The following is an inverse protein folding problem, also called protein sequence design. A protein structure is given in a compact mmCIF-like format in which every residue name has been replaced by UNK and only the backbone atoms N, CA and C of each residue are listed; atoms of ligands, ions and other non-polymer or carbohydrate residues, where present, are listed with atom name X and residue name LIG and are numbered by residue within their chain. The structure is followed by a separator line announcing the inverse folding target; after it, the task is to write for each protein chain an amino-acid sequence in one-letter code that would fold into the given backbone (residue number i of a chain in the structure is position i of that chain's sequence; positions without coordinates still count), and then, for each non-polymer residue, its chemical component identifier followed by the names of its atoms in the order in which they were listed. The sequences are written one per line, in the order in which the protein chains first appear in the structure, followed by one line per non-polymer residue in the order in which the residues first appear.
data_IF_743913055977
#
_entry.id   IF_743913055977
#
_cell.length_a   1.000
_cell.length_b   1.000
_cell.length_c   1.000
_cell.angle_alpha   90.00
_cell.angle_beta   90.00
_cell.angle_gamma   90.00
#
_symmetry.space_group_name_H-M   'P 1'
#
loop_
_entity.id
_entity.type
_entity.pdbx_description
1 polymer ?
#
# COMPACT_ATOMS: atom_id res chain seq x y z
N UNK A 1 53.21 22.07 -7.78
CA UNK A 1 51.97 22.19 -7.05
C UNK A 1 50.82 22.05 -7.87
N UNK A 2 50.59 20.52 -7.79
CA UNK A 2 49.44 20.37 -8.81
C UNK A 2 48.13 20.05 -8.36
N UNK A 3 46.86 20.77 -7.58
CA UNK A 3 46.15 20.50 -6.74
C UNK A 3 44.85 18.97 -7.24
N UNK A 4 45.08 17.89 -7.46
CA UNK A 4 44.04 17.01 -7.90
C UNK A 4 42.16 17.88 -7.07
N UNK A 5 41.49 18.34 -7.74
CA UNK A 5 40.05 17.82 -7.35
C UNK A 5 39.44 16.54 -7.18
N UNK A 6 39.28 15.96 -5.98
CA UNK A 6 38.23 14.99 -5.70
C UNK A 6 36.56 14.87 -6.29
N UNK A 7 36.44 14.92 -7.32
CA UNK A 7 34.80 14.93 -6.92
C UNK A 7 33.96 14.19 -5.84
N UNK A 8 33.24 15.29 -4.94
CA UNK A 8 32.23 14.46 -4.48
C UNK A 8 31.57 13.89 -4.44
N UNK A 9 31.69 12.69 -4.47
CA UNK A 9 30.23 11.49 -5.11
C UNK A 9 29.03 11.61 -3.96
N UNK A 10 27.75 12.40 -4.70
CA UNK A 10 26.26 12.73 -3.71
C UNK A 10 26.42 11.18 -2.89
N UNK A 11 26.11 11.44 -1.84
CA UNK A 11 26.00 10.32 -1.17
C UNK A 11 24.38 10.39 -1.29
N UNK A 12 23.94 9.41 -2.30
CA UNK A 12 22.45 8.96 -2.00
C UNK A 12 21.89 8.17 -1.35
N UNK A 13 21.41 8.52 -0.63
CA UNK A 13 20.80 8.23 0.75
C UNK A 13 19.57 7.03 0.01
N UNK A 14 19.40 5.93 0.42
CA UNK A 14 18.56 5.19 -0.32
C UNK A 14 17.29 5.38 0.52
N UNK A 15 16.29 5.78 -0.34
CA UNK A 15 15.05 6.07 -0.03
C UNK A 15 14.24 4.93 0.08
N UNK A 16 13.69 4.67 1.49
CA UNK A 16 13.19 3.05 1.37
C UNK A 16 11.85 2.75 1.06
N UNK A 17 11.34 1.81 0.14
CA UNK A 17 10.49 1.37 -0.95
C UNK A 17 9.32 1.21 0.67
N UNK A 18 8.47 2.31 0.45
CA UNK A 18 7.09 2.25 0.79
C UNK A 18 5.65 2.12 0.26
N UNK A 19 5.14 0.94 0.26
CA UNK A 19 3.35 1.20 -0.04
C UNK A 19 3.08 2.20 0.35
N UNK A 20 2.29 3.30 -0.88
CA UNK A 20 2.53 4.46 -0.99
C UNK A 20 3.24 5.33 0.24
N UNK A 21 3.97 5.80 -0.79
CA UNK A 21 4.81 6.69 0.36
C UNK A 21 4.48 7.97 1.21
N UNK A 22 5.18 8.13 2.09
CA UNK A 22 4.32 8.87 2.82
C UNK A 22 3.52 9.64 2.59
N UNK A 23 4.12 10.48 1.56
CA UNK A 23 2.77 11.12 1.06
C UNK A 23 1.83 11.13 0.63
N UNK A 24 1.88 9.65 0.09
CA UNK A 24 0.30 8.77 0.01
C UNK A 24 -1.01 8.56 1.17
N UNK A 25 -0.05 7.88 1.84
CA UNK A 25 -1.16 7.59 3.41
C UNK A 25 -1.64 8.76 3.85
N UNK A 26 -0.43 9.68 4.21
CA UNK A 26 -1.15 10.88 4.87
C UNK A 26 -2.01 11.72 3.94
N UNK A 27 -2.23 11.56 3.04
CA UNK A 27 -3.25 12.11 2.44
C UNK A 27 -4.11 11.13 2.16
N UNK A 28 -4.47 10.26 2.11
CA UNK A 28 -5.28 9.10 2.19
C UNK A 28 -5.91 9.60 3.79
N UNK A 29 -5.42 9.26 4.98
CA UNK A 29 -5.51 9.81 5.99
C UNK A 29 -6.49 11.45 6.55
N UNK A 30 -5.69 12.40 5.67
CA UNK A 30 -6.48 13.32 5.58
C UNK A 30 -7.69 13.78 4.79
N UNK A 31 -7.88 12.91 3.71
CA UNK A 31 -9.16 13.15 3.26
C UNK A 31 -10.32 12.26 3.91
N UNK A 32 -9.63 10.95 4.53
CA UNK A 32 -10.84 10.96 5.46
C UNK A 32 -11.05 11.18 7.11
N UNK A 33 -10.10 12.15 7.73
CA UNK A 33 -10.41 12.79 8.92
C UNK A 33 -10.99 14.11 7.81
N UNK A 34 -11.16 14.71 7.35
CA UNK A 34 -12.61 15.91 6.90
C UNK A 34 -13.28 15.18 6.80
N UNK A 35 -14.02 13.86 6.81
CA UNK A 35 -14.91 13.42 6.26
C UNK A 35 -15.66 12.61 7.53
N UNK A 36 -15.06 12.72 8.50
CA UNK A 36 -15.47 12.01 9.68
C UNK A 36 -16.99 12.57 10.21
N UNK A 37 -17.77 11.21 10.67
CA UNK A 37 -19.15 12.01 11.60
C UNK A 37 -18.71 12.54 13.01
N UNK A 38 -19.39 12.95 13.49
CA UNK A 38 -18.84 14.07 14.79
C UNK A 38 -18.78 12.97 15.84
N UNK A 39 -19.56 11.48 15.40
CA UNK A 39 -19.70 10.55 16.28
C UNK A 39 -18.25 9.45 16.38
N UNK A 40 -17.89 9.60 14.77
CA UNK A 40 -16.37 8.53 14.84
C UNK A 40 -15.39 9.48 15.20
N UNK A 41 -15.57 10.63 15.06
CA UNK A 41 -14.44 11.45 15.05
C UNK A 41 -14.12 11.76 16.91
N UNK A 42 -14.96 11.73 17.50
CA UNK A 42 -15.15 11.43 19.30
C UNK A 42 -14.62 10.23 19.66
N UNK A 43 -15.10 9.23 19.01
CA UNK A 43 -14.32 7.96 19.46
C UNK A 43 -12.64 7.21 19.31
N UNK A 44 -12.23 8.17 18.10
CA UNK A 44 -11.18 8.24 17.60
C UNK A 44 -10.18 9.21 18.00
N UNK A 45 -10.90 9.89 18.32
CA UNK A 45 -10.22 11.16 19.26
C UNK A 45 -9.52 10.47 20.81
N UNK A 46 -10.65 9.76 21.86
CA UNK A 46 -10.74 9.11 22.27
C UNK A 46 -9.22 7.80 22.38
N UNK A 47 -8.91 6.99 21.30
CA UNK A 47 -8.35 6.04 21.05
C UNK A 47 -6.96 6.50 20.82
N UNK A 48 -7.02 7.54 20.01
CA UNK A 48 -5.50 8.46 19.67
C UNK A 48 -4.96 9.09 21.10
N UNK A 49 -5.44 9.53 21.97
CA UNK A 49 -5.25 10.44 23.21
C UNK A 49 -4.39 9.30 24.00
N UNK A 50 -4.50 7.97 24.20
CA UNK A 50 -3.89 7.06 24.37
C UNK A 50 -2.10 6.80 24.45
N UNK A 51 -2.24 7.30 22.51
CA UNK A 51 -0.54 7.37 22.31
C UNK A 51 -0.32 8.70 21.90
N UNK A 52 -0.81 9.84 22.50
CA UNK A 52 -0.85 11.23 22.27
C UNK A 52 -0.13 11.43 20.55
N UNK A 53 -1.21 10.67 20.25
CA UNK A 53 -1.47 11.01 18.74
C UNK A 53 -2.28 11.90 17.94
N UNK A 54 -1.91 13.22 17.38
CA UNK A 54 -2.77 14.48 16.98
C UNK A 54 -4.24 14.06 16.43
N UNK A 55 -3.93 13.26 15.28
CA UNK A 55 -5.29 13.50 14.20
C UNK A 55 -4.51 11.75 13.63
N UNK A 56 -5.26 11.27 12.49
CA UNK A 56 -5.06 10.38 11.71
C UNK A 56 -3.80 10.51 10.52
N UNK A 57 -3.67 11.50 9.57
CA UNK A 57 -2.20 11.80 9.46
C UNK A 57 -1.05 11.43 9.88
N UNK A 58 -0.98 11.67 11.30
CA UNK A 58 0.43 11.36 12.30
C UNK A 58 0.47 10.14 12.15
N UNK A 59 -0.26 9.19 12.19
CA UNK A 59 -0.53 7.29 12.50
C UNK A 59 -0.48 6.72 10.89
N UNK A 60 -0.61 7.80 10.37
CA UNK A 60 -0.89 6.98 8.75
C UNK A 60 0.59 6.01 8.40
N UNK A 61 1.73 7.08 8.91
CA UNK A 61 2.79 6.01 8.64
C UNK A 61 3.27 4.83 9.49
N UNK A 62 2.60 4.92 10.86
CA UNK A 62 3.09 3.77 11.44
C UNK A 62 3.98 2.41 11.25
N UNK A 63 2.53 1.61 10.56
CA UNK A 63 2.71 0.25 10.24
C UNK A 63 4.37 0.40 9.67
N UNK A 64 4.87 1.16 8.27
CA UNK A 64 5.50 1.01 7.80
C UNK A 64 6.59 1.06 8.68
N UNK A 65 6.39 2.40 9.38
CA UNK A 65 7.70 2.48 10.80
C UNK A 65 8.00 1.23 11.61
N UNK A 66 7.07 0.66 11.70
CA UNK A 66 7.62 -0.52 12.59
C UNK A 66 7.84 -1.93 12.02
N UNK A 67 7.40 -2.03 10.82
CA UNK A 67 8.24 -2.91 9.46
C UNK A 67 9.24 -2.72 9.18
N UNK A 68 10.11 -1.10 9.30
CA UNK A 68 11.07 -0.87 9.16
C UNK A 68 12.42 -0.99 10.13
N UNK A 69 11.64 -0.45 11.29
CA UNK A 69 12.01 -0.76 12.54
C UNK A 69 12.67 -1.96 12.91
N UNK A 70 12.01 -3.25 12.30
CA UNK A 70 12.43 -4.82 12.16
C UNK A 70 13.34 -5.00 12.35
N UNK A 71 14.20 -4.31 10.97
CA UNK A 71 15.48 -4.30 10.23
C UNK A 71 16.20 -3.22 10.59
N UNK A 72 15.72 -2.73 11.95
CA UNK A 72 17.00 -1.54 11.99
C UNK A 72 17.17 0.06 11.67
N UNK A 73 15.67 -0.57 10.84
CA UNK A 73 15.55 1.34 10.10
C UNK A 73 15.02 2.00 10.77
N UNK A 74 14.53 3.30 10.14
CA UNK A 74 13.05 4.12 9.84
C UNK A 74 13.50 4.95 11.51
N UNK A 75 12.15 5.79 11.82
CA UNK A 75 12.29 6.51 12.75
C UNK A 75 12.13 5.55 14.42
N UNK A 76 11.47 4.73 14.03
CA UNK A 76 11.12 3.84 14.90
C UNK A 76 11.94 2.43 15.31
N UNK A 77 13.18 2.38 14.83
CA UNK A 77 14.73 1.75 15.38
C UNK A 77 14.73 1.34 16.58
N UNK A 78 14.40 2.20 17.08
CA UNK A 78 14.64 2.31 18.56
C UNK A 78 13.73 2.25 19.72
N UNK A 79 12.64 2.51 19.06
CA UNK A 79 11.39 2.50 19.90
C UNK A 79 10.66 1.33 20.20
N UNK A 80 10.59 1.34 21.75
CA UNK A 80 10.45 0.13 22.69
C UNK A 80 8.54 -0.44 22.04
N UNK A 81 8.13 0.48 21.92
CA UNK A 81 6.13 -0.35 21.24
C UNK A 81 6.60 -0.77 19.91
N UNK A 82 7.31 -0.45 19.03
CA UNK A 82 7.52 -1.22 18.03
C UNK A 82 8.28 -2.56 17.78
N UNK A 83 8.94 -2.38 18.76
CA UNK A 83 9.90 -3.29 19.17
C UNK A 83 9.16 -4.40 19.22
N UNK A 84 8.77 -4.11 20.79
CA UNK A 84 7.37 -5.35 21.30
C UNK A 84 6.78 -5.44 20.42
N UNK A 85 6.35 -4.82 19.35
CA UNK A 85 4.63 -5.26 18.85
C UNK A 85 6.00 -6.37 17.38
N UNK A 86 6.49 -6.04 16.96
CA UNK A 86 7.54 -7.00 15.99
C UNK A 86 7.74 -8.00 16.58
N UNK A 87 8.05 -8.17 17.96
CA UNK A 87 8.59 -9.71 18.20
C UNK A 87 7.47 -9.82 18.33
N UNK A 88 5.81 -9.77 18.95
CA UNK A 88 4.95 -10.32 19.63
C UNK A 88 3.89 -10.88 17.60
N UNK A 89 4.50 -9.96 16.62
CA UNK A 89 3.74 -9.67 15.37
C UNK A 89 5.07 -9.90 14.34
N UNK A 90 6.15 -10.97 14.16
CA UNK A 90 7.35 -11.10 13.30
C UNK A 90 6.86 -11.29 11.42
N UNK A 91 5.28 -11.47 11.49
CA UNK A 91 5.05 -11.68 10.10
C UNK A 91 4.02 -10.34 9.37
N UNK A 92 3.94 -9.01 10.28
CA UNK A 92 3.57 -8.16 10.16
C UNK A 92 4.21 -7.36 8.68
N UNK A 93 5.29 -7.88 7.79
CA UNK A 93 5.58 -7.17 6.85
C UNK A 93 4.52 -7.95 6.09
N UNK A 94 4.10 -8.87 6.11
CA UNK A 94 3.08 -9.72 5.03
C UNK A 94 1.43 -8.77 4.71
N UNK A 95 1.06 -8.30 5.77
CA UNK A 95 0.18 -7.45 6.12
C UNK A 95 -0.24 -6.09 5.29
N UNK A 96 0.80 -5.69 4.04
CA UNK A 96 0.35 -4.87 3.89
C UNK A 96 0.27 -5.12 2.13
N UNK A 97 -0.02 -6.30 1.72
CA UNK A 97 -0.47 -6.64 0.67
C UNK A 97 -1.48 -7.72 0.60
N UNK A 98 -1.30 -8.09 -0.40
CA UNK A 98 -1.88 -9.34 -0.99
C UNK A 98 -1.71 -9.69 -2.33
N UNK A 99 -1.09 -11.04 -3.16
CA UNK A 99 -0.55 -11.35 -4.51
C UNK A 99 -1.93 -12.07 -5.14
N UNK A 100 -2.77 -10.82 -5.65
CA UNK A 100 -3.77 -11.79 -6.30
C UNK A 100 -3.64 -11.78 -7.89
N UNK A 101 -3.73 -12.26 -8.46
CA UNK A 101 -4.07 -12.27 -10.26
C UNK A 101 -4.69 -11.14 -10.41
N UNK A 102 -3.97 -10.64 -11.85
CA UNK A 102 -4.32 -9.59 -12.37
C UNK A 102 -6.15 -9.56 -12.90
N UNK A 103 -6.36 -10.79 -13.19
CA UNK A 103 -7.71 -10.75 -13.80
C UNK A 103 -8.99 -11.51 -12.56
N UNK A 104 -8.40 -11.62 -11.26
CA UNK A 104 -8.93 -12.15 -10.95
C UNK A 104 -10.48 -11.47 -10.36
N UNK A 105 -11.88 -12.16 -10.46
CA UNK A 105 -13.38 -12.33 -10.31
C UNK A 105 -13.60 -12.13 -8.82
N UNK A 106 -13.29 -12.63 -8.11
CA UNK A 106 -13.70 -13.52 -6.55
C UNK A 106 -12.21 -13.31 -5.54
N UNK A 107 -12.17 -12.85 -4.72
CA UNK A 107 -11.70 -12.58 -3.60
C UNK A 107 -11.51 -14.52 -2.70
N UNK A 108 -12.66 -14.88 -2.34
CA UNK A 108 -12.82 -15.95 -1.69
C UNK A 108 -12.22 -17.57 -2.76
N UNK A 109 -12.16 -17.33 -4.18
CA UNK A 109 -11.79 -18.28 -5.26
C UNK A 109 -10.09 -18.22 -5.27
N UNK A 110 -9.78 -17.09 -4.48
CA UNK A 110 -8.27 -17.32 -4.67
C UNK A 110 -7.71 -17.76 -3.29
N UNK A 111 -8.35 -17.12 -1.69
CA UNK A 111 -8.41 -17.08 -0.75
C UNK A 111 -7.91 -18.90 0.26
N UNK A 112 -8.36 -19.77 -0.50
CA UNK A 112 -8.48 -21.12 -0.24
C UNK A 112 -6.49 -21.85 -0.68
N UNK A 113 -6.02 -21.04 -1.36
CA UNK A 113 -4.73 -21.02 -1.67
C UNK A 113 -3.51 -19.63 -1.02
N UNK A 114 -4.48 -18.58 -0.39
CA UNK A 114 -3.89 -17.42 0.55
C UNK A 114 -3.40 -17.49 1.65
N UNK A 115 -2.18 -17.11 2.20
CA UNK A 115 -1.97 -17.15 3.73
C UNK A 115 -3.06 -16.18 4.33
N UNK A 116 -3.29 -16.46 6.02
CA UNK A 116 -4.01 -15.44 6.47
C UNK A 116 -3.33 -14.35 6.91
N UNK A 117 -2.13 -14.11 6.60
CA UNK A 117 -1.44 -12.88 6.39
C UNK A 117 -1.00 -12.30 5.11
N UNK A 118 -1.91 -11.45 5.47
CA UNK A 118 -2.39 -10.55 4.19
C UNK A 118 -3.06 -9.27 4.55
N UNK A 119 -3.27 -8.16 3.63
CA UNK A 119 -4.07 -7.09 3.92
C UNK A 119 -5.07 -7.10 4.07
N UNK A 120 -6.21 -7.88 3.70
CA UNK A 120 -7.61 -7.89 3.56
C UNK A 120 -7.69 -9.03 4.99
N UNK A 121 -7.17 -9.39 5.45
CA UNK A 121 -7.03 -10.36 6.70
C UNK A 121 -6.93 -8.96 8.13
N UNK A 122 -5.75 -8.22 7.53
CA UNK A 122 -5.39 -7.29 8.50
C UNK A 122 -6.22 -6.55 8.50
N UNK A 123 -7.44 -5.95 7.83
CA UNK A 123 -8.02 -5.02 8.11
C UNK A 123 -9.16 -5.47 8.77
N UNK A 124 -9.68 -6.77 8.36
CA UNK A 124 -10.82 -7.31 8.87
C UNK A 124 -10.61 -7.84 10.72
N UNK A 125 -9.09 -8.10 10.74
CA UNK A 125 -8.32 -8.28 12.34
C UNK A 125 -8.62 -6.73 13.15
N UNK A 126 -8.30 -5.48 12.39
CA UNK A 126 -8.15 -4.51 13.05
C UNK A 126 -9.87 -4.07 13.08
N UNK A 127 -10.45 -3.91 12.32
CA UNK A 127 -12.20 -3.98 12.45
C UNK A 127 -12.74 -4.69 13.93
N UNK A 128 -12.00 -6.22 14.00
CA UNK A 128 -12.72 -6.81 15.09
C UNK A 128 -11.84 -6.01 16.65
N UNK A 129 -10.61 -6.02 16.67
CA UNK A 129 -10.37 -5.68 18.01
C UNK A 129 -10.76 -4.14 18.11
N UNK A 130 -11.28 -3.43 17.04
CA UNK A 130 -11.77 -1.94 17.65
C UNK A 130 -13.14 -2.17 17.67
N UNK A 131 -14.19 -3.01 17.54
CA UNK A 131 -15.48 -3.54 17.77
C UNK A 131 -15.25 -4.50 19.51
N UNK A 132 -14.20 -4.85 19.34
CA UNK A 132 -14.34 -5.86 20.80
C UNK A 132 -14.55 -4.98 22.38
N UNK A 133 -15.30 -5.35 22.63
CA UNK A 133 -15.23 -4.72 24.62
C UNK A 133 -13.90 -4.89 25.68
N UNK A 134 -13.33 -6.21 25.22
CA UNK A 134 -12.03 -7.14 25.73
C UNK A 134 -11.47 -6.92 24.70
N UNK A 135 -10.06 -6.45 24.78
CA UNK A 135 -8.73 -6.91 24.23
C UNK A 135 -8.26 -7.99 24.71
N UNK A 136 -7.64 -9.19 24.33
CA UNK A 136 -7.14 -10.17 24.71
C UNK A 136 -5.58 -9.73 24.73
N UNK A 137 -5.03 -9.95 25.87
CA UNK A 137 -3.31 -9.58 25.99
C UNK A 137 -2.27 -9.83 24.47
N UNK A 138 -3.27 -11.13 23.69
CA UNK A 138 -2.46 -11.91 22.81
C UNK A 138 -2.70 -11.10 21.82
N UNK A 139 -3.42 -10.04 21.62
CA UNK A 139 -4.47 -9.29 20.34
C UNK A 139 -2.96 -7.98 20.38
N UNK A 140 -3.35 -7.21 19.37
CA UNK A 140 -2.31 -5.17 19.63
C UNK A 140 -3.57 -4.69 20.08
N UNK A 141 -2.81 -3.61 20.41
CA UNK A 141 -4.19 -2.30 21.52
C UNK A 141 -4.98 -1.86 20.35
N UNK A 142 -6.16 -1.13 21.02
CA UNK A 142 -6.93 -0.51 19.88
C UNK A 142 -6.24 0.62 19.36
N UNK A 143 -5.18 1.16 19.86
CA UNK A 143 -4.66 1.98 18.91
C UNK A 143 -3.33 1.85 18.57
N UNK A 144 -3.19 0.68 18.48
CA UNK A 144 -2.57 -0.07 17.04
C UNK A 144 -2.98 -0.58 15.73
N UNK A 145 -3.99 -0.66 16.82
CA UNK A 145 -5.21 -1.56 15.73
C UNK A 145 -5.78 -0.49 14.73
N UNK A 146 -6.06 0.96 15.47
CA UNK A 146 -6.30 2.13 14.42
C UNK A 146 -5.04 2.96 13.61
N UNK A 147 -4.24 2.58 13.98
CA UNK A 147 -2.90 2.74 13.10
C UNK A 147 -2.66 2.06 12.18
N UNK A 148 -2.51 0.80 12.51
CA UNK A 148 -2.90 -0.29 11.66
C UNK A 148 -4.06 -0.30 10.25
N UNK A 149 -5.43 -0.11 10.90
CA UNK A 149 -6.15 0.41 9.83
C UNK A 149 -6.18 1.41 8.86
N UNK A 150 -5.82 2.67 9.34
CA UNK A 150 -5.67 3.15 8.79
C UNK A 150 -4.43 3.64 7.51
N UNK A 151 -3.22 2.49 8.14
CA UNK A 151 -2.34 2.55 6.55
C UNK A 151 -2.96 1.56 5.58
N UNK A 152 -3.54 0.13 6.27
CA UNK A 152 -4.03 -0.98 5.34
C UNK A 152 -5.34 -0.65 4.63
N UNK A 153 -5.83 0.44 5.30
CA UNK A 153 -6.97 0.99 4.05
C UNK A 153 -5.93 1.29 2.98
N UNK A 154 -4.99 2.42 3.07
CA UNK A 154 -3.94 2.85 2.13
C UNK A 154 -3.55 2.10 0.77
N UNK A 155 -3.31 0.74 1.62
CA UNK A 155 -2.41 -0.13 0.53
C UNK A 155 -3.22 -0.83 0.19
N UNK A 156 -4.66 -1.11 0.41
CA UNK A 156 -5.53 -2.04 -0.42
C UNK A 156 -6.01 -0.81 -1.58
N UNK A 157 -6.05 0.25 -1.42
CA UNK A 157 -6.17 1.41 -2.44
C UNK A 157 -4.83 1.32 -3.59
N UNK A 158 -3.58 0.94 -3.18
CA UNK A 158 -2.68 0.69 -4.23
C UNK A 158 -3.02 -0.32 -4.99
N UNK A 159 -3.06 -0.24 -5.93
CA UNK A 159 -2.99 -1.21 -7.10
C UNK A 159 -2.32 -2.12 -7.19
N UNK A 160 -1.34 -2.27 -7.00
CA UNK A 160 0.07 -3.41 -7.15
C UNK A 160 0.62 -3.91 -5.60
N UNK A 161 -0.30 -3.08 -4.84
CA UNK A 161 -0.53 -3.85 -3.66
C UNK A 161 -1.80 -4.99 -3.42
N UNK A 162 -2.65 -5.31 -4.42
CA UNK A 162 -3.45 -6.01 -4.67
C UNK A 162 -3.12 -6.88 -5.58
N UNK A 163 -2.69 -6.07 -6.95
CA UNK A 163 -2.59 -6.75 -8.48
C UNK A 163 -1.29 -7.46 -8.56
N UNK A 164 -0.97 -8.42 -8.93
CA UNK A 164 0.60 -8.98 -9.38
C UNK A 164 0.53 -9.86 -10.72
N UNK A 165 1.36 -9.59 -11.12
CA UNK A 165 1.81 -10.04 -12.70
C UNK A 165 2.35 -11.67 -12.30
N UNK A 166 1.55 -12.64 -13.46
CA UNK A 166 2.50 -14.28 -12.98
C UNK A 166 2.91 -14.29 -14.41
N UNK A 167 3.79 -15.05 -14.51
CA UNK A 167 4.98 -15.33 -15.59
C UNK A 167 4.82 -16.80 -16.07
N UNK A 168 4.87 -16.94 -17.64
CA UNK A 168 5.41 -17.97 -18.05
C UNK A 168 7.07 -17.62 -18.86
N UNK A 169 7.42 -18.24 -17.85
CA UNK A 169 9.21 -18.21 -17.98
C UNK A 169 10.05 -19.19 -18.87
N UNK A 170 9.38 -19.63 -19.39
CA UNK A 170 10.00 -20.61 -20.52
C UNK A 170 10.82 -20.46 -21.13
N UNK A 171 11.06 -19.12 -21.76
CA UNK A 171 11.69 -18.42 -22.40
C UNK A 171 11.87 -16.72 -22.00
N UNK A 172 13.57 -17.41 -20.47
CA UNK A 172 13.51 -15.87 -20.24
C UNK A 172 13.95 -14.51 -21.06
N UNK A 173 13.72 -14.84 -22.50
CA UNK A 173 13.73 -13.87 -23.34
C UNK A 173 13.10 -12.96 -24.32
N UNK A 174 11.42 -13.63 -23.97
CA UNK A 174 10.15 -13.26 -24.08
C UNK A 174 9.34 -13.75 -22.83
N UNK A 175 9.25 -13.30 -21.58
CA UNK A 175 8.49 -13.35 -20.61
C UNK A 175 6.97 -13.32 -21.14
N UNK A 176 6.23 -14.12 -20.98
CA UNK A 176 5.00 -13.46 -20.80
C UNK A 176 3.73 -13.42 -19.69
N UNK A 177 3.14 -12.24 -19.77
CA UNK A 177 2.61 -12.12 -18.46
C UNK A 177 1.27 -12.89 -18.62
N UNK A 178 0.44 -13.60 -17.60
CA UNK A 178 -0.73 -14.19 -17.48
C UNK A 178 -1.39 -13.70 -17.23
N UNK A 179 -2.57 -13.25 -17.17
CA UNK A 179 -3.86 -12.06 -17.35
C UNK A 179 -5.22 -13.34 -16.80
N UNK A 180 -5.05 -14.52 -17.17
CA UNK A 180 -6.37 -15.98 -16.52
C UNK A 180 -5.76 -16.36 -15.12
N UNK A 181 -6.21 -15.92 -14.52
CA UNK A 181 -5.89 -16.79 -13.30
C UNK A 181 -5.84 -18.25 -12.88
N UNK A 182 -6.77 -18.71 -13.58
CA UNK A 182 -6.58 -20.09 -13.71
C UNK A 182 -4.92 -20.78 -14.38
N UNK A 183 -4.34 -19.70 -14.99
CA UNK A 183 -3.20 -20.22 -15.28
C UNK A 183 -2.13 -19.77 -14.45
N UNK A 184 -2.33 -19.24 -13.43
CA UNK A 184 -1.18 -18.42 -12.56
C UNK A 184 -0.81 -19.12 -11.48
N UNK A 185 -1.11 -20.18 -10.91
CA UNK A 185 -0.93 -21.20 -10.14
C UNK A 185 0.15 -21.38 -9.68
N UNK A 186 1.33 -22.26 -9.25
CA UNK A 186 3.01 -22.15 -8.76
C UNK A 186 3.81 -21.01 -10.06
N UNK A 187 3.18 -20.37 -10.85
CA UNK A 187 3.87 -19.66 -11.56
C UNK A 187 4.77 -18.56 -11.03
N UNK A 188 5.92 -18.09 -11.43
CA UNK A 188 6.77 -17.26 -10.71
C UNK A 188 5.66 -15.88 -10.61
N UNK A 189 6.01 -15.21 -9.84
CA UNK A 189 5.30 -13.85 -10.41
C UNK A 189 6.16 -12.27 -9.98
N UNK A 190 5.72 -11.31 -10.33
CA UNK A 190 6.63 -10.06 -9.84
C UNK A 190 6.66 -9.32 -8.54
N UNK A 191 6.07 -9.98 -7.26
CA UNK A 191 5.43 -9.06 -6.07
C UNK A 191 4.82 -8.19 -6.14
N UNK A 192 3.79 -7.50 -7.20
CA UNK A 192 3.21 -6.32 -7.45
C UNK A 192 3.88 -5.40 -8.03
N UNK A 193 4.88 -5.81 -8.95
CA UNK A 193 5.62 -4.79 -9.88
C UNK A 193 7.04 -4.78 -9.32
N UNK A 194 7.67 -5.14 -7.84
CA UNK A 194 8.86 -5.34 -7.33
C UNK A 194 9.95 -5.59 -7.83
N UNK A 195 9.76 -6.77 -9.07
CA UNK A 195 10.16 -7.38 -9.83
C UNK A 195 10.82 -6.80 -11.42
N UNK A 196 9.62 -5.94 -11.62
CA UNK A 196 9.35 -5.17 -13.09
C UNK A 196 10.39 -3.80 -13.25
N UNK A 197 11.72 -4.04 -13.85
CA UNK A 197 12.54 -2.76 -13.98
C UNK A 197 12.35 -2.09 -15.00
N UNK A 198 12.33 -0.79 -15.27
CA UNK A 198 12.67 0.31 -16.63
C UNK A 198 13.89 0.98 -16.23
N UNK A 199 14.45 0.95 -15.32
CA UNK A 199 15.84 1.13 -15.16
C UNK A 199 16.91 0.89 -14.58
N UNK A 200 18.19 0.74 -14.09
CA UNK A 200 19.16 0.11 -13.62
C UNK A 200 19.41 0.81 -12.19
N UNK A 201 19.03 1.98 -11.73
CA UNK A 201 18.90 2.94 -10.70
C UNK A 201 17.84 1.71 -9.36
N UNK A 202 17.77 1.53 -8.21
CA UNK A 202 17.22 1.43 -7.11
C UNK A 202 15.59 1.35 -6.88
N UNK A 203 15.38 2.47 -7.88
CA UNK A 203 14.37 3.58 -7.37
C UNK A 203 13.22 3.03 -8.62
N UNK A 204 13.93 2.81 -9.25
CA UNK A 204 13.54 2.35 -11.14
C UNK A 204 12.57 1.39 -11.01
N UNK A 205 12.09 0.82 -10.40
CA UNK A 205 10.60 -0.20 -10.33
C UNK A 205 9.83 0.38 -10.26
N UNK A 206 9.10 -1.11 -11.03
CA UNK A 206 7.19 -0.41 -11.06
C UNK A 206 6.69 -0.11 -10.06
N UNK A 207 7.07 -0.65 -9.19
CA UNK A 207 5.99 -0.47 -7.60
C UNK A 207 6.69 0.41 -6.73
N UNK A 208 7.56 1.17 -6.87
CA UNK A 208 8.06 2.28 -6.28
C UNK A 208 7.88 3.84 -7.16
N UNK A 209 7.28 3.42 -8.50
CA UNK A 209 6.82 4.77 -9.32
C UNK A 209 5.43 4.91 -8.94
N UNK A 210 4.79 4.03 -8.52
CA UNK A 210 3.34 3.77 -8.27
C UNK A 210 3.31 4.49 -6.88
N UNK A 211 4.43 4.03 -6.14
CA UNK A 211 4.07 4.47 -4.87
C UNK A 211 4.87 5.97 -4.53
N UNK A 212 5.61 6.35 -5.24
CA UNK A 212 5.96 7.51 -4.84
C UNK A 212 6.20 8.83 -5.78
N UNK A 213 6.91 8.40 -7.02
CA UNK A 213 6.72 9.09 -8.13
C UNK A 213 5.93 9.74 -9.01
N UNK A 214 4.58 8.89 -8.87
CA UNK A 214 3.47 8.45 -9.60
C UNK A 214 2.60 9.91 -8.59
N UNK A 215 2.61 9.70 -7.19
CA UNK A 215 2.36 10.51 -5.87
C UNK A 215 2.42 11.94 -6.26
N UNK A 216 4.04 12.10 -6.26
CA UNK A 216 4.40 12.95 -5.94
C UNK A 216 4.38 13.73 -7.24
N UNK A 217 4.15 13.48 -8.82
CA UNK A 217 3.35 13.70 -9.80
C UNK A 217 2.42 14.55 -10.10
N UNK A 218 1.37 14.00 -8.85
CA UNK A 218 0.33 15.34 -8.56
C UNK A 218 0.05 16.33 -7.97
N UNK A 219 0.88 16.07 -7.48
CA UNK A 219 1.04 17.68 -5.95
C UNK A 219 2.07 18.57 -6.42
N UNK A 220 3.41 17.61 -6.90
CA UNK A 220 4.75 18.48 -6.89
C UNK A 220 5.16 19.24 -5.94
N UNK A 221 4.79 18.58 -4.65
CA UNK A 221 4.91 19.11 -3.22
C UNK A 221 4.84 17.98 -2.55
N UNK A 222 5.96 17.90 -1.42
CA UNK A 222 5.75 16.51 0.09
C UNK A 222 4.40 17.22 1.01
N UNK A 223 3.47 17.98 0.74
CA UNK A 223 2.65 18.72 1.65
C UNK A 223 0.96 17.66 1.14
N UNK A 224 0.95 16.89 1.68
CA UNK A 224 -0.12 15.76 2.45
C UNK A 224 -1.79 16.35 1.87
N UNK A 225 -1.66 17.48 2.79
CA UNK A 225 -2.89 18.60 3.39
C UNK A 225 -3.60 19.38 1.76
N UNK A 226 -2.18 19.91 0.75
CA UNK A 226 -2.14 20.52 -0.18
C UNK A 226 -2.66 19.23 -1.29
N UNK A 227 -2.49 17.87 -1.11
CA UNK A 227 -2.97 17.33 -2.00
C UNK A 227 -4.17 16.50 -1.80
N UNK A 228 -4.53 16.75 -0.52
CA UNK A 228 -5.61 16.03 0.22
C UNK A 228 -7.23 17.10 -0.41
N UNK A 229 -7.05 18.32 -0.05
CA UNK A 229 -7.63 19.39 -0.29
C UNK A 229 -8.51 19.15 -1.95
N UNK A 230 -6.62 19.26 -3.02
CA UNK A 230 -6.73 19.12 -4.27
C UNK A 230 -7.62 17.86 -4.69
N UNK A 231 -7.50 16.86 -3.85
CA UNK A 231 -8.56 15.42 -4.65
C UNK A 231 -9.98 15.49 -4.25
N UNK A 232 -10.00 16.63 -2.88
CA UNK A 232 -11.05 16.57 -2.09
C UNK A 232 -12.24 17.74 -3.31
N UNK A 233 -11.52 18.27 -4.15
CA UNK A 233 -12.27 19.34 -4.96
C UNK A 233 -12.97 19.05 -5.84
N UNK A 234 -12.00 17.87 -6.42
CA UNK A 234 -12.11 17.25 -7.71
C UNK A 234 -12.38 15.78 -8.33
N UNK A 235 -12.46 14.90 -6.93
CA UNK A 235 -12.74 13.17 -6.75
C UNK A 235 -13.87 13.03 -6.07
N UNK A 236 -13.66 13.53 -4.96
CA UNK A 236 -14.62 12.56 -3.34
C UNK A 236 -15.76 12.19 -3.89
N UNK A 237 -16.63 13.92 -4.53
CA UNK A 237 -18.03 13.69 -5.02
C UNK A 237 -18.41 12.57 -5.69
N UNK A 238 -17.59 12.33 -6.77
CA UNK A 238 -17.92 11.10 -7.61
C UNK A 238 -17.64 9.37 -7.04
N UNK A 239 -17.05 9.30 -5.51
CA UNK A 239 -16.71 8.28 -5.02
C UNK A 239 -18.07 7.49 -4.39
N UNK A 240 -18.33 6.57 -5.01
CA UNK A 240 -19.57 6.21 -4.55
C UNK A 240 -19.26 5.35 -3.08
N UNK A 241 -20.12 4.74 -2.09
CA UNK A 241 -19.76 3.96 -1.15
C UNK A 241 -20.11 2.69 -2.10
N UNK A 242 -18.78 2.01 -0.49
CA UNK A 242 -19.28 0.19 -0.45
C UNK A 242 -19.66 -0.34 0.11
N UNK A 243 -20.76 -1.56 -0.88
CA UNK A 243 -21.75 -1.52 -0.61
C UNK A 243 -21.84 -3.11 0.32
N UNK A 244 -22.91 -3.78 0.81
CA UNK A 244 -22.65 -4.94 1.96
C UNK A 244 -22.80 -4.02 3.66
N UNK A 245 -22.04 -5.42 3.85
CA UNK A 245 -21.71 -5.67 5.32
C UNK A 245 -20.32 -5.78 5.17
N UNK A 246 -19.36 -4.46 5.97
CA UNK A 246 -18.27 -3.50 5.93
C UNK A 246 -17.42 -4.64 6.82
N UNK A 247 -17.78 -5.76 7.54
CA UNK A 247 -16.74 -6.31 7.97
C UNK A 247 -16.03 -7.06 6.65
N UNK A 248 -16.34 -7.24 5.30
CA UNK A 248 -16.72 -7.87 4.08
C UNK A 248 -16.31 -6.75 2.92
N UNK A 249 -16.18 -5.68 3.10
CA UNK A 249 -15.69 -4.29 2.25
C UNK A 249 -14.01 -4.64 1.55
N UNK A 250 -13.15 -5.12 2.75
CA UNK A 250 -11.48 -5.52 2.40
C UNK A 250 -11.62 -6.23 1.10
N UNK A 251 -12.43 -7.30 1.12
CA UNK A 251 -12.36 -8.56 0.22
C UNK A 251 -12.64 -7.50 -1.62
N UNK A 252 -13.54 -7.19 -1.30
CA UNK A 252 -14.16 -6.32 -2.79
C UNK A 252 -12.97 -5.38 -2.98
N UNK A 253 -12.28 -4.41 -2.04
CA UNK A 253 -11.53 -3.32 -2.24
C UNK A 253 -10.27 -3.79 -2.77
N UNK A 254 -9.53 -5.35 -2.70
CA UNK A 254 -8.63 -6.19 -2.93
C UNK A 254 -8.64 -6.26 -4.63
N UNK A 255 -9.84 -7.07 -4.80
CA UNK A 255 -10.08 -7.24 -6.44
C UNK A 255 -10.71 -5.94 -7.19
N UNK A 256 -11.33 -4.72 -6.17
CA UNK A 256 -11.80 -3.71 -6.97
C UNK A 256 -9.76 -3.24 -7.88
N UNK A 257 -8.68 -3.33 -6.77
CA UNK A 257 -7.48 -2.95 -6.55
C UNK A 257 -6.74 -3.88 -7.74
N UNK A 258 -6.91 -4.78 -7.45
CA UNK A 258 -6.50 -5.95 -8.52
C UNK A 258 -6.82 -5.43 -10.09
N UNK A 259 -7.83 -5.41 -10.45
CA UNK A 259 -8.33 -4.85 -10.93
C UNK A 259 -7.81 -3.71 -12.09
N UNK A 260 -8.11 -2.55 -10.99
CA UNK A 260 -6.72 -1.29 -11.50
C UNK A 260 -5.67 -1.06 -12.11
N UNK A 261 -4.84 -2.79 -11.43
CA UNK A 261 -3.47 -2.69 -11.34
C UNK A 261 -3.39 -3.29 -12.77
N UNK A 262 -4.31 -4.20 -13.41
CA UNK A 262 -4.51 -3.89 -14.60
C UNK A 262 -3.77 -2.89 -15.93
N UNK A 263 -3.96 -2.25 -15.38
CA UNK A 263 -3.53 -0.55 -16.00
C UNK A 263 -2.69 -0.31 -16.09
N UNK A 264 -1.65 -0.72 -15.46
CA UNK A 264 0.11 -0.80 -14.42
C UNK A 264 0.59 -1.63 -15.81
N UNK A 265 0.46 -2.38 -16.12
CA UNK A 265 0.34 -3.89 -16.96
C UNK A 265 0.38 -3.42 -18.42
N UNK A 266 -0.34 -2.70 -18.62
CA UNK A 266 -0.83 -2.32 -19.74
C UNK A 266 -0.07 -1.97 -20.73
N UNK A 267 0.39 -0.36 -19.96
CA UNK A 267 1.10 0.71 -20.58
C UNK A 267 2.49 0.17 -20.81
N UNK A 268 3.56 -1.17 -20.44
CA UNK A 268 4.69 -1.33 -20.75
C UNK A 268 4.85 -2.87 -21.45
N UNK A 269 5.79 -2.77 -21.91
CA UNK A 269 6.25 -3.85 -22.34
C UNK A 269 7.46 -5.02 -22.08
N UNK A 270 6.87 -5.90 -22.26
CA UNK A 270 8.19 -7.35 -21.31
C UNK A 270 9.39 -7.76 -22.20
N UNK A 271 10.44 -7.50 -21.80
CA UNK A 271 12.27 -7.07 -22.53
C UNK A 271 12.11 -8.33 -22.29
N UNK A 272 12.71 -8.81 -20.85
CA UNK A 272 13.83 -10.37 -20.29
C UNK A 272 13.46 -10.42 -19.21
N UNK A 273 13.36 -11.32 -18.97
CA UNK A 273 13.95 -12.00 -17.26
C UNK A 273 15.02 -13.12 -17.16
N UNK A 274 15.48 -12.37 -15.95
CA UNK A 274 16.46 -13.28 -15.49
C UNK A 274 16.63 -13.21 -13.43
N UNK A 275 17.13 -14.11 -13.20
CA UNK A 275 17.31 -14.40 -11.88
C UNK A 275 18.82 -13.89 -10.79
N UNK A 276 18.54 -13.35 -10.56
CA UNK A 276 19.75 -12.43 -9.63
C UNK A 276 19.90 -13.39 -8.41
N UNK A 277 20.35 -13.89 -8.01
CA UNK A 277 20.45 -15.08 -7.07
C UNK A 277 19.00 -15.64 -6.95
N UNK A 278 18.32 -15.64 -5.67
CA UNK A 278 17.07 -15.89 -5.85
C UNK A 278 15.72 -14.74 -6.13
N UNK A 279 16.67 -13.63 -6.69
CA UNK A 279 15.55 -12.69 -6.92
C UNK A 279 15.18 -12.35 -8.23
N UNK A 280 13.74 -12.76 -8.89
CA UNK A 280 13.24 -12.18 -10.11
C UNK A 280 13.96 -10.91 -10.78
N UNK A 281 14.47 -10.49 -11.75
CA UNK A 281 14.32 -9.23 -12.12
C UNK A 281 13.66 -9.38 -13.94
N UNK A 282 12.55 -8.66 -14.36
CA UNK A 282 12.46 -8.60 -15.49
C UNK A 282 12.25 -7.22 -15.81
N UNK A 283 13.14 -6.83 -16.52
CA UNK A 283 13.36 -5.70 -17.35
C UNK A 283 12.22 -5.37 -18.39
N UNK A 284 11.52 -3.69 -18.21
CA UNK A 284 10.13 -3.29 -18.61
C UNK A 284 10.66 -2.60 -19.64
N UNK A 285 9.84 -1.63 -20.41
CA UNK A 285 9.94 -0.47 -21.26
C UNK A 285 8.69 -0.03 -21.01
N UNK A 286 8.25 1.30 -20.29
CA UNK A 286 7.06 2.06 -20.19
C UNK A 286 6.70 2.88 -21.37
N UNK A 287 5.15 2.89 -21.61
CA UNK A 287 5.24 3.54 -23.15
C UNK A 287 5.35 5.50 -22.75
N UNK A 288 5.60 5.45 -23.71
CA UNK A 288 5.84 7.27 -23.81
C UNK A 288 4.87 8.01 -22.86
N UNK A 289 3.39 7.44 -22.94
CA UNK A 289 2.44 8.46 -22.26
C UNK A 289 2.02 7.72 -20.39
N UNK A 290 3.04 6.67 -20.51
CA UNK A 290 2.79 5.53 -18.26
C UNK A 290 2.62 6.57 -17.79
N UNK A 291 3.33 7.95 -18.03
CA UNK A 291 2.83 8.64 -16.44
C UNK A 291 1.88 9.76 -16.70
N UNK A 292 1.31 10.17 -17.47
CA UNK A 292 0.41 10.40 -18.00
C UNK A 292 -1.11 9.79 -17.28
N UNK A 293 -1.18 8.75 -18.34
CA UNK A 293 -2.20 7.74 -17.72
C UNK A 293 -2.31 7.17 -16.05
N UNK A 294 -1.13 6.93 -15.68
CA UNK A 294 -1.19 6.25 -14.72
C UNK A 294 -1.48 7.28 -13.57
N UNK A 295 -0.56 9.00 -13.56
CA UNK A 295 -0.83 9.58 -12.29
C UNK A 295 -2.38 9.94 -12.13
N UNK A 296 -3.24 9.93 -13.25
CA UNK A 296 -4.41 9.99 -13.30
C UNK A 296 -5.19 8.44 -12.40
N UNK A 297 -4.93 7.90 -12.22
CA UNK A 297 -5.22 6.50 -12.01
C UNK A 297 -4.80 6.84 -10.41
N UNK A 298 -3.49 7.09 -10.25
CA UNK A 298 -2.94 7.06 -8.79
C UNK A 298 -4.08 8.26 -7.83
N UNK A 299 -4.15 9.35 -8.40
CA UNK A 299 -4.85 10.13 -7.85
C UNK A 299 -6.41 9.94 -7.94
N UNK A 300 -7.00 9.07 -8.63
CA UNK A 300 -8.58 8.36 -7.99
C UNK A 300 -8.29 7.46 -6.95
N UNK A 301 -7.15 6.54 -7.15
CA UNK A 301 -7.22 5.31 -6.15
C UNK A 301 -6.72 6.31 -4.34
N UNK A 302 -6.18 7.59 -4.23
CA UNK A 302 -5.67 8.23 -3.23
C UNK A 302 -7.00 8.72 -3.07
N UNK A 303 -7.99 9.50 -3.78
CA UNK A 303 -8.95 9.47 -3.60
C UNK A 303 -10.34 8.69 -3.13
N UNK A 304 -10.24 7.55 -3.17
CA UNK A 304 -11.15 6.34 -3.26
C UNK A 304 -9.89 5.94 -1.88
N UNK A 305 -9.43 5.70 -1.66
CA UNK A 305 -8.73 5.30 -0.16
C UNK A 305 -8.84 6.12 0.75
N UNK A 306 -9.07 7.50 0.87
CA UNK A 306 -9.59 8.24 1.97
C UNK A 306 -10.86 8.18 1.73
N UNK A 307 -11.81 8.13 1.09
CA UNK A 307 -13.48 8.05 1.18
C UNK A 307 -13.94 7.10 1.66
N UNK A 308 -13.48 5.56 1.14
CA UNK A 308 -13.25 4.18 2.00
C UNK A 308 -12.84 3.89 3.16
N UNK A 309 -11.82 4.90 3.57
CA UNK A 309 -11.62 5.01 5.41
C UNK A 309 -12.54 5.42 6.12
N UNK A 310 -13.10 6.81 5.45
CA UNK A 310 -13.74 7.72 6.43
C UNK A 310 -15.43 6.76 6.56
N UNK A 311 -16.08 6.26 5.43
CA UNK A 311 -16.43 5.57 5.93
C UNK A 311 -17.10 4.30 6.38
N UNK A 312 -15.39 3.54 6.39
CA UNK A 312 -15.09 2.41 7.20
C UNK A 312 -15.51 3.08 8.98
N UNK A 313 -14.58 3.89 9.31
CA UNK A 313 -14.45 4.63 10.36
C UNK A 313 -15.81 5.12 10.75
N UNK A 314 -16.23 5.67 9.98
CA UNK A 314 -18.21 6.31 10.20
C UNK A 314 -19.47 4.83 10.99
N UNK A 315 -18.72 3.92 10.37
CA UNK A 315 -19.68 2.51 10.37
C UNK A 315 -19.21 1.17 11.49
N UNK A 316 -18.46 1.00 11.81
CA UNK A 316 -17.46 0.46 12.64
C UNK A 316 -18.23 0.65 14.24
N UNK A 317 -18.20 -0.38 14.98
CA UNK A 317 -18.67 -0.35 16.52
C UNK A 317 -17.96 -0.42 17.61
N UNK A 318 -17.53 1.02 17.49
CA UNK A 318 -16.31 1.32 18.61
C UNK A 318 -16.82 0.86 20.07
N UNK A 319 -16.05 0.24 20.28
CA UNK A 319 -16.78 -0.17 21.73
C UNK A 319 -15.48 -0.45 22.80
#
# INVERSE_FOLDING_TARGET
MNYFFLPLLPFLFPIPLHAWSSLGHSTIAAIAEHQLSSSARSQITAVLSQGRDPDLPAIANWADDVRAAAAGRGPLSDDPEARDFNDQFPTNALWHFVNLPLGIENYRLSSASHSPNNVVHAIQHCIAVLETVDNHRADFTKLQALRLLVHFVGDIHQPLHCGTGFYDLSDPSHPVLLTDPSRCGDKPNDRGGNDLWYGSEPNQELHALWDDALVYAINQSPDYELLARRLETTLVHSIGSTSGDYHNWPEQWAVDSAHVAQNAYRSLTLESASLEGQRLRISIRLAPDYLEVNQRIVAEQLAKGGVHLAQLLNVIKWR
#
